data_IF_755524949555
#
_entry.id   IF_755524949555
#
_cell.length_a   1.000
_cell.length_b   1.000
_cell.length_c   1.000
_cell.angle_alpha   90.00
_cell.angle_beta   90.00
_cell.angle_gamma   90.00
#
_symmetry.space_group_name_H-M   'P 1'
#
loop_
_entity.id
_entity.type
_entity.pdbx_description
1 polymer ?
#
# COMPACT_ATOMS: atom_id res chain seq x y z
N UNK A 1 3.26 23.67 -6.26
CA UNK A 1 2.91 22.42 -6.23
C UNK A 1 3.45 20.82 -5.66
N UNK A 2 3.13 20.35 -5.15
CA UNK A 2 3.44 19.18 -4.46
C UNK A 2 3.95 18.09 -5.53
N UNK A 3 4.57 17.32 -6.10
CA UNK A 3 4.83 16.32 -6.59
C UNK A 3 4.33 15.22 -5.56
N UNK A 4 3.51 14.06 -6.67
CA UNK A 4 3.78 12.71 -5.72
C UNK A 4 4.31 11.67 -6.79
N UNK A 5 4.62 10.49 -6.24
CA UNK A 5 5.23 9.36 -7.13
C UNK A 5 4.37 8.41 -7.70
N UNK A 6 3.93 8.35 -9.06
CA UNK A 6 2.80 8.02 -9.61
C UNK A 6 3.32 6.51 -10.13
N UNK A 7 4.61 6.35 -10.63
CA UNK A 7 5.13 4.93 -11.13
C UNK A 7 5.90 5.54 -12.00
N UNK A 8 7.00 4.53 -13.16
CA UNK A 8 7.75 4.81 -13.75
C UNK A 8 7.42 4.84 -15.39
N UNK A 9 8.18 5.66 -15.90
CA UNK A 9 7.78 5.95 -17.67
C UNK A 9 7.40 4.66 -17.92
N UNK A 10 6.04 4.52 -18.92
CA UNK A 10 5.38 3.57 -19.88
C UNK A 10 6.54 2.62 -20.47
N UNK A 11 6.20 1.23 -20.41
CA UNK A 11 6.86 0.33 -20.91
C UNK A 11 8.35 -0.03 -20.54
N UNK A 12 8.45 0.25 -19.05
CA UNK A 12 9.48 -0.15 -17.68
C UNK A 12 8.59 -1.65 -17.54
N UNK A 13 9.91 -2.55 -17.37
CA UNK A 13 9.29 -3.74 -17.17
C UNK A 13 9.19 -4.60 -15.70
N UNK A 14 9.01 -2.86 -14.66
CA UNK A 14 8.46 -3.03 -13.37
C UNK A 14 6.95 -2.56 -12.97
N UNK A 15 6.57 -3.32 -12.09
CA UNK A 15 4.76 -2.90 -11.54
C UNK A 15 5.21 -3.12 -9.96
N UNK A 16 4.44 -2.32 -9.19
CA UNK A 16 4.17 -2.58 -7.76
C UNK A 16 2.90 -2.44 -7.32
N UNK A 17 2.87 -3.64 -6.61
CA UNK A 17 1.35 -4.19 -6.47
C UNK A 17 1.49 -3.19 -4.56
N UNK A 18 0.20 -2.39 -4.55
CA UNK A 18 0.12 -1.89 -3.24
C UNK A 18 -1.26 -1.95 -3.03
N UNK A 19 -1.31 -1.98 -1.37
CA UNK A 19 -2.61 -2.45 -0.82
C UNK A 19 -2.74 -1.56 0.04
N UNK A 20 -3.96 -1.20 -0.06
CA UNK A 20 -4.76 0.12 1.03
C UNK A 20 -5.81 -0.97 2.56
N UNK A 21 -6.09 0.23 3.39
CA UNK A 21 -6.94 -0.09 4.39
C UNK A 21 -6.56 -1.29 5.68
N UNK A 22 -5.35 -1.93 4.87
CA UNK A 22 -4.84 -2.60 6.19
C UNK A 22 -4.33 -2.15 7.53
N UNK A 23 -3.65 -3.26 8.90
CA UNK A 23 -4.17 -4.45 8.30
C UNK A 23 -4.86 -5.14 8.30
N UNK A 24 -5.59 -6.12 7.98
CA UNK A 24 -6.79 -6.48 7.79
C UNK A 24 -6.68 -8.48 8.41
N UNK A 25 -7.27 -8.99 9.07
CA UNK A 25 -7.89 -10.08 9.23
C UNK A 25 -9.00 -10.65 8.67
N UNK A 26 -9.04 -11.75 7.84
CA UNK A 26 -7.16 -12.60 7.31
C UNK A 26 -6.39 -12.20 6.15
N UNK A 27 -7.04 -11.22 5.72
CA UNK A 27 -7.10 -11.51 4.07
C UNK A 27 -4.97 -10.61 3.73
N UNK A 28 -4.88 -10.13 5.07
CA UNK A 28 -3.56 -9.51 4.85
C UNK A 28 -2.43 -10.88 4.74
N UNK A 29 -2.74 -11.36 6.16
CA UNK A 29 -2.15 -12.77 6.07
C UNK A 29 -1.91 -13.68 4.87
N UNK A 30 -3.47 -13.82 4.48
CA UNK A 30 -3.67 -14.52 2.83
C UNK A 30 -2.41 -14.19 1.75
N UNK A 31 -2.47 -12.49 1.61
CA UNK A 31 -1.47 -12.14 0.79
C UNK A 31 -0.30 -12.21 1.50
N UNK A 32 0.03 -12.05 2.23
CA UNK A 32 1.92 -12.48 2.52
C UNK A 32 1.71 -13.77 1.96
N UNK A 33 0.72 -14.74 2.81
CA UNK A 33 0.99 -16.43 2.28
C UNK A 33 1.71 -16.40 0.82
N UNK A 34 0.66 -16.03 -0.01
CA UNK A 34 0.84 -16.04 -1.65
C UNK A 34 1.65 -14.99 -2.35
N UNK A 35 1.68 -13.77 -1.58
CA UNK A 35 3.05 -13.05 -2.80
C UNK A 35 4.57 -13.90 -1.35
N UNK A 36 4.29 -14.59 -0.71
CA UNK A 36 5.98 -15.31 -0.37
C UNK A 36 6.41 -16.64 -0.65
N UNK A 37 4.93 -17.18 -1.38
CA UNK A 37 5.37 -18.46 -2.25
C UNK A 37 5.64 -17.41 -3.86
N UNK A 38 4.77 -16.50 -3.78
CA UNK A 38 5.41 -16.23 -5.36
C UNK A 38 7.01 -15.44 -5.33
N UNK A 39 7.36 -15.22 -4.21
CA UNK A 39 8.93 -14.53 -3.95
C UNK A 39 8.51 -13.14 -4.49
N UNK A 40 7.47 -12.19 -4.27
CA UNK A 40 7.21 -11.24 -4.30
C UNK A 40 6.90 -10.43 -3.22
N UNK A 41 7.77 -9.07 -3.18
CA UNK A 41 7.28 -7.99 -2.53
C UNK A 41 6.56 -6.75 -2.89
N UNK A 42 5.73 -5.93 -1.82
CA UNK A 42 4.72 -5.66 -1.93
C UNK A 42 4.58 -4.30 -1.28
N UNK A 43 4.06 -3.22 -1.43
CA UNK A 43 3.85 -2.03 -0.71
C UNK A 43 2.33 -1.74 0.23
N UNK A 44 1.93 -1.65 1.51
CA UNK A 44 0.86 -1.84 2.37
C UNK A 44 0.70 -0.46 2.80
N UNK A 45 -0.07 0.45 2.63
CA UNK A 45 -0.31 1.80 3.25
C UNK A 45 -1.66 1.38 4.56
N UNK A 46 -0.93 1.49 5.29
CA UNK A 46 -1.72 1.51 6.71
C UNK A 46 -2.61 2.34 7.73
N UNK A 47 -3.81 1.67 7.95
CA UNK A 47 -5.01 2.57 8.82
C UNK A 47 -4.24 2.45 9.99
N UNK A 48 -3.83 3.78 10.95
CA UNK A 48 -3.06 3.73 12.14
C UNK A 48 -4.31 3.03 13.08
N UNK A 49 -5.68 3.44 13.49
CA UNK A 49 -6.64 2.51 14.18
C UNK A 49 -6.22 0.67 14.00
N UNK A 50 -6.17 0.35 12.90
CA UNK A 50 -5.97 -0.96 12.62
C UNK A 50 -4.51 -1.71 13.27
N UNK A 51 -3.24 -0.30 12.82
CA UNK A 51 -2.20 -0.99 13.10
C UNK A 51 -1.99 -1.07 14.86
N UNK A 52 -2.69 -0.34 14.96
CA UNK A 52 -2.77 0.00 17.12
C UNK A 52 -3.53 -1.65 17.75
N UNK A 53 -4.58 -2.48 16.40
CA UNK A 53 -5.45 -3.93 16.59
C UNK A 53 -4.73 -4.42 16.56
N UNK A 54 -3.65 -4.50 15.47
CA UNK A 54 -3.46 -5.64 14.92
C UNK A 54 -1.40 -5.69 14.64
N UNK A 55 -1.03 -5.39 16.04
CA UNK A 55 0.27 -4.93 15.47
C UNK A 55 1.39 -6.58 15.28
N UNK A 56 0.94 -7.51 15.30
CA UNK A 56 1.17 -8.64 14.68
C UNK A 56 1.32 -8.71 13.31
N UNK A 57 0.18 -8.36 12.70
CA UNK A 57 0.23 -8.44 11.32
C UNK A 57 1.13 -7.37 10.74
N UNK A 58 1.51 -6.48 11.48
CA UNK A 58 2.16 -5.93 10.95
C UNK A 58 3.91 -5.99 11.08
N UNK A 59 4.34 -6.44 12.16
CA UNK A 59 5.50 -7.26 12.25
C UNK A 59 5.35 -8.23 11.08
N UNK A 60 4.88 -8.97 10.52
CA UNK A 60 4.82 -9.65 9.84
C UNK A 60 5.15 -9.17 8.56
N UNK A 61 4.36 -8.33 8.11
CA UNK A 61 4.91 -7.56 6.95
C UNK A 61 5.91 -7.09 6.49
N UNK A 62 6.67 -6.46 7.78
CA UNK A 62 8.06 -6.06 7.74
C UNK A 62 9.42 -7.12 8.18
N UNK A 63 8.69 -8.04 8.57
CA UNK A 63 9.57 -9.37 8.71
C UNK A 63 9.46 -10.13 7.40
N UNK A 64 8.80 -10.02 6.77
CA UNK A 64 8.40 -10.97 4.85
C UNK A 64 9.13 -9.40 4.10
N UNK A 65 9.82 -8.85 4.25
CA UNK A 65 10.27 -7.58 3.28
C UNK A 65 9.56 -6.85 2.60
N UNK A 66 8.30 -6.91 2.94
CA UNK A 66 7.45 -5.39 2.53
C UNK A 66 7.29 -4.49 2.97
N UNK A 67 7.17 -3.14 2.14
CA UNK A 67 7.29 -2.34 2.28
C UNK A 67 6.05 -1.65 3.22
N UNK A 68 6.18 -0.90 4.09
CA UNK A 68 5.08 -0.08 4.56
C UNK A 68 4.56 1.35 4.25
N UNK A 69 3.44 1.86 4.40
CA UNK A 69 3.19 3.29 4.06
C UNK A 69 1.87 3.21 5.08
N UNK A 70 2.31 4.86 5.41
CA UNK A 70 0.75 5.91 6.23
C UNK A 70 -0.54 5.89 5.63
N UNK A 71 -1.52 5.60 6.11
CA UNK A 71 -2.63 5.91 4.88
C UNK A 71 -3.82 6.37 6.15
N UNK A 72 -3.40 6.90 6.90
CA UNK A 72 -3.92 7.89 8.17
C UNK A 72 -4.31 7.17 9.07
N UNK A 73 -4.94 7.65 10.30
CA UNK A 73 -5.43 6.94 11.36
C UNK A 73 -6.97 6.93 11.27
N UNK A 74 -7.62 6.81 10.60
CA UNK A 74 -8.99 6.41 10.34
C UNK A 74 -9.84 6.68 9.14
N UNK A 75 -8.81 6.93 8.09
CA UNK A 75 -9.08 7.21 6.92
C UNK A 75 -9.98 8.70 6.44
N UNK A 76 -10.02 9.25 7.15
CA UNK A 76 -10.97 11.10 6.66
C UNK A 76 -10.33 11.03 5.02
N UNK A 77 -11.45 11.30 4.60
CA UNK A 77 -11.15 12.42 2.86
C UNK A 77 -10.60 14.02 3.51
N UNK A 78 -9.10 14.16 3.58
CA UNK A 78 -8.43 14.83 3.68
C UNK A 78 -8.76 16.28 2.83
N UNK A 79 -9.60 16.07 1.90
CA UNK A 79 -10.33 17.28 1.19
C UNK A 79 -10.71 18.17 2.69
N UNK A 80 -11.41 17.84 3.28
CA UNK A 80 -12.19 18.43 4.46
C UNK A 80 -11.28 18.58 5.74
N UNK A 81 -10.31 18.17 5.96
CA UNK A 81 -9.84 17.86 6.58
C UNK A 81 -8.79 19.61 7.09
N UNK A 82 -8.69 20.17 7.77
CA UNK A 82 -7.76 21.51 8.53
C UNK A 82 -6.19 20.54 8.56
N UNK A 83 -5.13 21.61 8.03
CA UNK A 83 -4.01 21.02 8.64
C UNK A 83 -3.36 20.62 9.69
N UNK A 84 -3.99 20.99 10.86
CA UNK A 84 -3.96 20.69 11.90
C UNK A 84 -4.13 19.09 12.13
N UNK A 85 -5.75 18.80 11.73
CA UNK A 85 -6.25 17.33 11.75
C UNK A 85 -5.41 16.80 10.65
N UNK A 86 -5.09 16.98 9.27
CA UNK A 86 -4.18 16.34 8.72
C UNK A 86 -2.96 16.19 9.59
N UNK A 87 -2.04 16.63 9.81
CA UNK A 87 -1.06 16.58 10.35
C UNK A 87 -1.40 15.56 11.88
N UNK A 88 -2.07 15.72 12.52
CA UNK A 88 -2.89 14.67 13.68
C UNK A 88 -2.91 13.19 13.02
N UNK A 89 -3.84 13.11 11.77
CA UNK A 89 -3.71 11.82 11.02
C UNK A 89 -2.46 11.32 10.75
N UNK A 90 -1.70 12.29 10.06
CA UNK A 90 -0.29 11.39 9.62
C UNK A 90 0.57 11.27 11.13
N UNK A 91 0.66 11.87 12.10
CA UNK A 91 1.66 11.44 13.48
C UNK A 91 1.25 10.44 13.86
N UNK A 92 -0.21 10.49 14.59
CA UNK A 92 -0.67 9.34 15.16
C UNK A 92 -0.22 7.55 14.17
N UNK A 93 -0.71 7.71 13.55
CA UNK A 93 -0.40 6.82 12.17
C UNK A 93 1.05 5.76 12.54
N UNK A 94 2.02 7.07 12.14
CA UNK A 94 3.25 6.82 12.05
C UNK A 94 4.02 7.01 13.43
N UNK A 95 3.15 7.38 14.68
CA UNK A 95 3.63 6.12 16.16
C UNK A 95 3.03 4.99 16.52
N UNK A 96 1.97 4.61 15.80
CA UNK A 96 1.54 3.63 15.62
C UNK A 96 2.08 2.51 14.94
N UNK A 97 2.54 2.65 13.86
CA UNK A 97 3.40 2.11 12.96
C UNK A 97 4.74 1.53 13.69
N UNK A 98 5.45 3.07 14.27
CA UNK A 98 6.54 2.66 14.77
C UNK A 98 6.71 2.10 16.23
N UNK A 99 5.71 2.36 16.85
CA UNK A 99 5.53 1.26 18.37
C UNK A 99 5.33 0.07 17.74
N UNK A 100 4.26 -0.41 16.52
CA UNK A 100 4.02 -1.79 16.11
C UNK A 100 5.59 -2.46 15.79
N UNK A 101 6.44 -1.89 15.05
CA UNK A 101 7.56 -3.26 14.32
C UNK A 101 8.81 -1.82 14.74
N UNK A 102 8.98 -0.84 14.97
CA UNK A 102 10.62 -0.08 15.25
C UNK A 102 10.33 0.48 14.09
N UNK A 103 9.73 0.67 13.01
CA UNK A 103 10.20 1.78 12.08
C UNK A 103 8.94 2.58 11.50
N UNK A 104 10.16 3.41 11.06
CA UNK A 104 9.00 4.79 11.35
C UNK A 104 9.11 4.92 9.69
N UNK A 105 7.66 5.14 9.37
CA UNK A 105 7.42 5.07 7.68
C UNK A 105 7.79 6.25 6.94
N UNK A 106 8.24 6.02 5.69
CA UNK A 106 8.09 7.07 5.01
C UNK A 106 7.57 7.69 3.73
N UNK A 107 6.63 6.36 3.79
CA UNK A 107 5.65 6.71 2.51
C UNK A 107 3.97 6.88 2.83
N UNK A 108 3.56 8.09 2.37
CA UNK A 108 1.93 8.17 1.91
C UNK A 108 1.32 7.97 1.25
N UNK A 109 0.00 7.60 1.39
CA UNK A 109 -0.98 7.66 0.51
C UNK A 109 -2.36 8.34 1.51
N UNK A 110 -2.92 9.56 0.47
CA UNK A 110 -4.27 10.01 0.96
C UNK A 110 -5.37 9.43 0.89
N UNK A 111 -6.42 8.95 1.57
CA UNK A 111 -7.47 8.11 1.83
C UNK A 111 -8.29 9.07 0.52
N UNK A 112 -8.90 7.84 -0.23
CA UNK A 112 -9.42 8.27 -1.76
C UNK A 112 -8.84 9.00 -2.59
N UNK A 113 -7.41 9.28 -2.72
CA UNK A 113 -6.71 10.33 -3.56
C UNK A 113 -6.70 11.59 -3.01
N UNK A 114 -7.71 11.95 -2.17
CA UNK A 114 -8.47 13.18 -1.71
C UNK A 114 -7.44 14.01 -0.25
N UNK A 115 -7.01 15.12 -1.70
CA UNK A 115 -5.77 15.82 -1.06
C UNK A 115 -6.31 17.56 -1.38
N UNK A 116 -6.06 18.52 -0.54
CA UNK A 116 -5.69 20.02 -0.76
C UNK A 116 -4.69 19.91 -0.71
N UNK A 117 -4.24 21.52 -1.48
CA UNK A 117 -2.86 21.80 -1.65
C UNK A 117 -1.69 21.54 -0.62
N UNK A 118 -1.77 22.01 0.95
CA UNK A 118 -1.11 22.12 1.92
C UNK A 118 -0.99 20.21 2.30
N UNK A 119 -1.99 19.77 1.69
CA UNK A 119 -1.38 18.19 2.35
C UNK A 119 -0.62 17.37 2.22
N UNK A 120 0.24 17.36 0.79
CA UNK A 120 1.61 17.00 0.48
C UNK A 120 2.82 17.78 0.93
N UNK A 121 2.23 19.07 1.45
CA UNK A 121 3.63 19.53 2.58
C UNK A 121 3.42 19.31 3.86
N UNK A 122 2.50 19.02 4.39
CA UNK A 122 2.23 18.58 5.82
C UNK A 122 3.15 17.15 5.23
N UNK A 123 2.70 16.53 4.74
CA UNK A 123 2.96 15.15 4.93
C UNK A 123 4.70 15.18 4.42
N UNK A 124 5.33 15.86 3.62
CA UNK A 124 6.51 15.83 3.68
C UNK A 124 7.31 16.51 4.35
N UNK A 125 6.63 17.36 5.25
CA UNK A 125 6.99 17.73 6.84
C UNK A 125 6.78 16.82 8.34
N UNK A 126 6.58 15.61 7.91
CA UNK A 126 6.58 14.75 8.89
C UNK A 126 7.49 13.55 7.99
N UNK A 127 8.63 13.77 7.06
CA UNK A 127 9.31 12.95 6.27
C UNK A 127 8.19 11.58 5.57
N UNK A 128 7.50 11.95 4.90
CA UNK A 128 6.38 11.40 4.38
C UNK A 128 6.47 11.47 3.34
N UNK A 129 7.23 11.05 1.59
CA UNK A 129 6.51 10.68 0.28
C UNK A 129 5.57 10.70 0.14
N UNK A 130 4.56 11.31 -0.74
CA UNK A 130 3.38 11.04 -1.41
C UNK A 130 3.13 9.91 -2.42
N UNK A 131 2.62 8.97 -2.73
CA UNK A 131 2.37 7.94 -3.36
C UNK A 131 1.11 7.78 -4.09
N UNK A 132 0.87 8.05 -5.26
CA UNK A 132 -0.23 7.79 -5.75
C UNK A 132 -0.63 6.64 -6.85
N UNK A 133 -1.43 6.55 -7.47
CA UNK A 133 -1.19 5.07 -8.21
C UNK A 133 -1.80 5.52 -9.55
N UNK A 134 -1.43 4.85 -11.03
CA UNK A 134 -1.82 4.56 -12.21
C UNK A 134 -2.56 3.60 -12.77
N UNK A 135 -2.78 2.87 -11.89
CA UNK A 135 -3.63 1.39 -12.35
C UNK A 135 -4.83 1.16 -11.18
N UNK A 136 -6.02 1.88 -11.27
CA UNK A 136 -7.23 1.49 -10.31
C UNK A 136 -7.96 0.15 -10.64
N UNK A 137 -7.90 -0.83 -9.97
CA UNK A 137 -8.76 -2.13 -10.11
C UNK A 137 -10.23 -2.14 -9.54
N UNK A 138 -10.53 -1.09 -8.90
CA UNK A 138 -11.95 -1.57 -8.94
C UNK A 138 -12.10 -2.43 -7.99
N UNK A 139 -11.22 -3.07 -6.75
CA UNK A 139 -11.66 -4.24 -5.83
C UNK A 139 -12.25 -4.37 -5.06
N UNK A 140 -12.26 -2.93 -4.17
CA UNK A 140 -13.25 -2.78 -2.94
C UNK A 140 -14.80 -2.56 -3.55
N UNK A 141 -15.35 -2.78 -4.77
CA UNK A 141 -16.34 -2.86 -5.46
C UNK A 141 -16.77 -4.00 -5.83
N UNK A 142 -15.92 -5.01 -6.63
CA UNK A 142 -15.53 -6.03 -7.18
C UNK A 142 -16.53 -7.31 -6.72
N UNK A 143 -17.18 -7.56 -7.65
CA UNK A 143 -18.27 -8.85 -7.64
C UNK A 143 -17.57 -10.07 -8.14
N UNK A 144 -16.54 -10.73 -8.30
CA UNK A 144 -15.26 -11.42 -8.88
C UNK A 144 -13.85 -10.86 -8.85
N UNK A 145 -13.01 -11.87 -9.27
CA UNK A 145 -11.42 -11.89 -9.46
C UNK A 145 -11.57 -11.32 -10.82
N UNK A 146 -12.08 -11.73 -11.86
CA UNK A 146 -12.29 -11.62 -12.77
C UNK A 146 -12.08 -10.20 -13.40
N UNK A 147 -13.15 -9.33 -13.13
CA UNK A 147 -13.51 -8.06 -12.88
C UNK A 147 -12.03 -7.24 -12.38
N UNK A 148 -11.31 -7.46 -11.03
CA UNK A 148 -10.32 -6.81 -10.83
C UNK A 148 -9.04 -6.75 -11.95
N UNK A 149 -8.94 -8.05 -12.39
CA UNK A 149 -8.13 -8.12 -13.38
C UNK A 149 -8.15 -7.75 -14.77
N UNK A 150 -9.49 -7.94 -14.97
CA UNK A 150 -10.07 -6.79 -16.57
C UNK A 150 -9.41 -5.88 -16.21
N UNK A 151 -10.19 -4.68 -15.31
CA UNK A 151 -9.33 -3.37 -15.07
C UNK A 151 -7.76 -3.50 -14.83
N UNK A 152 -6.87 -4.08 -14.67
CA UNK A 152 -6.10 -4.36 -14.76
C UNK A 152 -4.85 -4.59 -15.80
N UNK A 153 -5.71 -4.86 -16.69
CA UNK A 153 -5.20 -5.46 -17.66
C UNK A 153 -5.08 -3.88 -19.18
N UNK A 154 -6.41 -3.40 -18.67
CA UNK A 154 -6.87 -2.69 -19.46
C UNK A 154 -5.97 -1.06 -19.76
N UNK A 155 -5.26 -1.05 -18.37
CA UNK A 155 -4.26 -0.30 -17.95
C UNK A 155 -2.72 -0.16 -17.49
N UNK A 156 -2.36 -1.61 -17.34
CA UNK A 156 -0.51 -1.64 -17.13
C UNK A 156 -0.45 -1.86 -18.49
N UNK A 157 0.66 -1.17 -18.60
CA UNK A 157 1.65 -1.10 -19.81
C UNK A 157 3.14 -1.23 -19.32
N UNK A 158 3.44 -1.31 -18.36
CA UNK A 158 5.00 -0.83 -17.33
C UNK A 158 4.88 0.14 -16.62
N UNK A 159 5.68 0.03 -15.58
CA UNK A 159 6.33 1.45 -15.11
C UNK A 159 5.23 1.62 -13.90
N UNK A 160 4.40 0.64 -13.10
CA UNK A 160 2.94 1.03 -13.03
C UNK A 160 2.62 0.50 -11.53
N UNK A 161 1.84 1.30 -10.91
CA UNK A 161 1.59 1.31 -9.36
C UNK A 161 0.18 1.44 -9.24
N UNK A 162 -0.17 -0.10 -8.80
CA UNK A 162 -1.15 -0.73 -9.05
C UNK A 162 -2.13 -0.45 -7.20
N UNK A 163 -3.19 -0.19 -7.49
CA UNK A 163 -4.15 0.03 -6.48
C UNK A 163 -5.19 -1.03 -6.64
N UNK A 164 -4.84 -1.65 -4.87
CA UNK A 164 -5.42 -3.20 -4.50
C UNK A 164 -5.68 -2.53 -3.18
N UNK A 165 -6.48 -3.28 -2.50
CA UNK A 165 -6.88 -3.16 -0.89
C UNK A 165 -6.65 -4.68 -0.51
N UNK A 166 -6.34 -4.57 0.77
CA UNK A 166 -5.85 -6.16 1.61
C UNK A 166 -7.33 -5.40 2.72
N UNK A 167 -7.50 -4.46 3.49
CA UNK A 167 -8.80 -4.36 4.52
C UNK A 167 -9.97 -3.13 3.90
N UNK A 168 -10.46 -2.51 4.83
CA UNK A 168 -11.34 -1.67 4.15
C UNK A 168 -11.68 -0.51 5.11
N UNK A 169 -11.89 0.64 5.15
CA UNK A 169 -12.10 1.73 5.91
C UNK A 169 -13.39 1.84 6.66
N UNK A 170 -14.48 1.13 6.49
CA UNK A 170 -15.83 0.90 6.64
C UNK A 170 -15.84 0.07 7.96
N UNK A 171 -14.59 -0.86 7.97
CA UNK A 171 -15.14 -2.09 8.89
C UNK A 171 -13.77 -3.17 8.97
N UNK A 172 -13.18 -3.36 9.94
CA UNK A 172 -11.98 -4.57 9.95
C UNK A 172 -13.15 -5.80 9.65
N UNK A 173 -12.12 -6.59 9.39
CA UNK A 173 -12.75 -8.09 8.51
C UNK A 173 -13.60 -7.81 7.26
N UNK A 174 -13.78 -7.21 6.60
CA UNK A 174 -14.89 -6.85 5.20
C UNK A 174 -13.92 -7.94 4.27
N UNK A 175 -14.37 -8.56 4.11
CA UNK A 175 -13.82 -9.61 3.05
C UNK A 175 -13.43 -9.25 1.55
N UNK A 176 -12.12 -9.43 1.03
CA UNK A 176 -11.05 -9.04 0.16
C UNK A 176 -10.24 -10.79 -0.43
N UNK A 177 -11.32 -11.44 -0.43
CA UNK A 177 -11.18 -12.74 -1.19
C UNK A 177 -11.07 -12.35 -2.81
N UNK A 178 -11.78 -11.85 -3.65
CA UNK A 178 -11.72 -11.76 -4.69
C UNK A 178 -10.28 -10.57 -5.13
N UNK A 179 -9.63 -9.50 -4.14
CA UNK A 179 -8.26 -9.26 -3.99
C UNK A 179 -7.21 -10.40 -3.81
N UNK A 180 -7.43 -10.62 -3.30
CA UNK A 180 -6.73 -12.41 -2.53
C UNK A 180 -6.11 -12.99 -4.12
N UNK A 181 -6.90 -13.67 -4.87
CA UNK A 181 -7.46 -14.53 -6.01
C UNK A 181 -6.87 -13.69 -6.91
N UNK A 182 -7.08 -12.70 -7.34
CA UNK A 182 -7.12 -11.14 -8.03
C UNK A 182 -5.43 -11.92 -8.40
N UNK A 183 -4.87 -11.46 -7.23
CA UNK A 183 -3.35 -11.02 -6.63
C UNK A 183 -2.57 -12.26 -6.91
N UNK A 184 -3.14 -13.31 -7.08
CA UNK A 184 -2.57 -14.87 -7.77
C UNK A 184 -2.10 -14.46 -9.26
N UNK A 185 -3.47 -14.23 -9.98
CA UNK A 185 -3.43 -14.63 -11.63
C UNK A 185 -2.81 -13.40 -12.21
N UNK A 186 -2.84 -12.45 -11.19
CA UNK A 186 -1.85 -11.01 -11.92
C UNK A 186 -0.47 -11.13 -11.81
N UNK A 187 0.18 -11.93 -10.53
CA UNK A 187 1.70 -12.34 -10.36
C UNK A 187 1.62 -12.84 -11.41
N UNK A 188 1.57 -14.08 -11.47
CA UNK A 188 1.31 -15.53 -12.86
C UNK A 188 1.50 -14.57 -14.62
N UNK A 189 0.37 -13.97 -14.81
CA UNK A 189 0.25 -13.47 -16.14
C UNK A 189 1.06 -12.71 -16.41
N UNK A 190 1.64 -11.66 -15.55
CA UNK A 190 2.52 -10.78 -15.66
C UNK A 190 3.99 -10.99 -15.69
N UNK A 191 4.06 -12.04 -14.63
CA UNK A 191 5.87 -12.77 -14.67
C UNK A 191 5.89 -13.39 -16.21
N UNK A 192 4.67 -14.14 -17.01
CA UNK A 192 5.11 -14.67 -18.56
C UNK A 192 5.43 -13.75 -18.85
N UNK A 193 4.90 -12.37 -19.13
CA UNK A 193 5.22 -11.11 -19.86
C UNK A 193 6.80 -10.93 -19.64
N UNK A 194 7.22 -10.89 -18.54
CA UNK A 194 8.69 -10.71 -18.48
C UNK A 194 8.53 -9.38 -17.09
N UNK A 195 7.85 -9.16 -16.56
CA UNK A 195 7.59 -8.12 -15.65
C UNK A 195 8.17 -8.61 -14.30
N UNK A 196 8.78 -7.45 -13.39
CA UNK A 196 9.01 -7.56 -11.92
C UNK A 196 8.15 -7.35 -11.41
N UNK A 197 7.81 -7.78 -10.07
CA UNK A 197 7.31 -6.83 -9.19
C UNK A 197 8.17 -6.47 -7.68
N UNK A 198 7.95 -4.69 -7.81
CA UNK A 198 9.01 -4.34 -6.99
C UNK A 198 8.37 -3.85 -5.95
N UNK A 199 8.92 -3.31 -4.57
CA UNK A 199 8.07 -2.37 -4.15
C UNK A 199 8.41 -1.03 -4.29
N UNK A 200 7.58 -0.14 -3.43
CA UNK A 200 7.24 1.66 -4.04
C UNK A 200 9.29 1.87 -3.85
N UNK A 201 9.51 1.79 -2.73
CA UNK A 201 10.96 1.95 -2.72
C UNK A 201 11.97 1.37 -3.49
N UNK A 202 11.89 0.14 -4.21
CA UNK A 202 12.97 -0.53 -5.21
C UNK A 202 12.25 0.11 -6.25
N UNK A 203 10.76 0.70 -6.62
CA UNK A 203 10.73 1.36 -8.12
C UNK A 203 11.49 2.46 -7.96
N UNK A 204 11.52 3.32 -7.09
CA UNK A 204 12.53 4.42 -6.85
C UNK A 204 13.70 4.67 -6.75
N UNK A 205 14.03 3.46 -6.76
CA UNK A 205 16.05 3.30 -6.85
C UNK A 205 16.11 3.38 -5.36
N UNK A 206 15.82 3.41 -4.42
CA UNK A 206 15.71 3.86 -2.98
C UNK A 206 16.23 1.89 -2.15
N UNK A 207 16.24 1.31 -2.75
CA UNK A 207 16.75 0.07 -2.61
C UNK A 207 15.30 -0.87 -1.83
N UNK A 208 15.98 -2.28 -1.28
CA UNK A 208 14.82 -3.40 -0.81
C UNK A 208 14.66 -2.18 1.01
N UNK A 209 13.63 -2.41 1.48
CA UNK A 209 13.11 -2.56 3.03
C UNK A 209 14.55 -3.25 3.67
N UNK A 210 14.54 -2.48 4.69
CA UNK A 210 16.08 -3.31 5.44
C UNK A 210 14.88 -4.20 6.10
N UNK A 211 15.67 -5.61 6.14
CA UNK A 211 15.18 -6.51 6.89
C UNK A 211 15.43 -6.23 8.52
N UNK A 212 14.43 -6.06 9.69
CA UNK A 212 15.01 -6.21 10.71
C UNK A 212 15.89 -7.14 11.43
N UNK A 213 17.04 -6.95 11.67
CA UNK A 213 18.01 -7.57 12.32
C UNK A 213 17.46 -7.73 13.38
N UNK A 214 17.01 -8.31 14.41
CA UNK A 214 16.90 -9.21 15.92
C UNK A 214 18.10 -9.63 15.97
N UNK A 215 18.80 -8.52 16.53
CA UNK A 215 19.92 -8.96 17.48
C UNK A 215 18.94 -9.45 19.02
N UNK A 216 19.99 -10.84 19.19
CA UNK A 216 19.64 -11.80 20.08
C UNK A 216 18.83 -11.31 21.03
#
# INVERSE_FOLDING_TARGET
CGHSFTGLPRGTKQLALTYDDGPNDPYTGQLLDILARADVKATFFLIGRYVKQRPDIVRRLVASGHAIGNHTWNHPNLIFCSPAETRRQLSDTQKAIEDACGITPTLFRPPFGGRRPGTFQTARALGLTPIMWNVTCYDWSAKSNDSIERHARRQIRGGNVILLHDGSHVAFGISRAHTVKATVNLIHEYRDQGYEFVTIPEMQGLGSPLPITTTP
#
